data_IF_472236377693
#
_entry.id   IF_472236377693
#
_cell.length_a   1.000
_cell.length_b   1.000
_cell.length_c   1.000
_cell.angle_alpha   90.00
_cell.angle_beta   90.00
_cell.angle_gamma   90.00
#
_symmetry.space_group_name_H-M   'P 1'
#
loop_
_entity.id
_entity.type
_entity.pdbx_description
1 polymer ?
#
# COMPACT_ATOMS: atom_id res chain seq x y z
N UNK A 1 -11.44 0.12 12.43
CA UNK A 1 -12.81 0.53 11.42
C UNK A 1 -12.41 0.68 9.86
N UNK A 2 -11.58 1.22 9.13
CA UNK A 2 -10.92 1.15 7.78
C UNK A 2 -11.27 -0.10 7.36
N UNK A 3 -10.34 -0.87 8.18
CA UNK A 3 -9.89 -2.32 7.80
C UNK A 3 -11.57 -3.47 7.69
N UNK A 4 -11.68 -3.21 8.27
CA UNK A 4 -13.04 -4.11 8.72
C UNK A 4 -14.08 -3.73 7.27
N UNK A 5 -14.02 -2.18 7.07
CA UNK A 5 -15.12 -2.25 5.60
C UNK A 5 -14.41 -2.40 4.67
N UNK A 6 -13.02 -2.53 4.46
CA UNK A 6 -12.54 -2.65 3.09
C UNK A 6 -12.54 -4.81 2.92
N UNK A 7 -13.06 -5.51 3.50
CA UNK A 7 -13.32 -6.60 3.80
C UNK A 7 -14.73 -6.70 3.20
N UNK A 8 -15.35 -5.67 3.21
CA UNK A 8 -16.93 -5.70 3.09
C UNK A 8 -16.92 -5.30 1.53
N UNK A 9 -15.81 -4.60 0.67
CA UNK A 9 -15.98 -4.51 -0.24
C UNK A 9 -15.94 -5.65 -1.51
N UNK A 10 -16.97 -5.72 -2.38
CA UNK A 10 -16.87 -6.73 -3.66
C UNK A 10 -15.62 -6.56 -4.52
N UNK A 11 -14.42 -7.23 -4.51
CA UNK A 11 -12.95 -6.57 -5.36
C UNK A 11 -12.35 -7.84 -4.81
N UNK A 12 -11.40 -7.99 -5.80
CA UNK A 12 -10.26 -9.08 -5.47
C UNK A 12 -9.45 -8.64 -4.21
N UNK A 13 -9.21 -10.27 -4.16
CA UNK A 13 -8.12 -10.29 -2.55
C UNK A 13 -7.16 -9.27 -2.58
N UNK A 14 -6.31 -9.61 -3.44
CA UNK A 14 -5.36 -8.86 -4.03
C UNK A 14 -5.52 -7.42 -3.67
N UNK A 15 -6.42 -6.51 -4.22
CA UNK A 15 -7.39 -5.08 -4.02
C UNK A 15 -7.23 -4.57 -3.11
N UNK A 16 -7.75 -5.69 -1.77
CA UNK A 16 -7.69 -5.63 -0.30
C UNK A 16 -7.27 -5.16 -0.01
N UNK A 17 -5.74 -6.21 -0.09
CA UNK A 17 -4.68 -6.13 0.62
C UNK A 17 -3.40 -5.39 -0.10
N UNK A 18 -3.93 -4.69 -1.24
CA UNK A 18 -3.41 -3.46 -1.59
C UNK A 18 -4.24 -2.60 -0.86
N UNK A 19 -4.44 -2.44 -0.62
CA UNK A 19 -5.33 -1.31 0.40
C UNK A 19 -4.68 -1.28 1.58
N UNK A 20 -4.64 -2.16 2.32
CA UNK A 20 -4.31 -2.64 4.04
C UNK A 20 -2.54 -2.48 3.63
N UNK A 21 -1.88 -2.68 2.77
CA UNK A 21 -0.69 -2.37 2.87
C UNK A 21 0.02 -1.62 2.67
N UNK A 22 -1.06 0.41 1.95
CA UNK A 22 -0.67 1.23 1.84
C UNK A 22 -1.13 1.56 3.61
N UNK A 23 -1.49 1.21 4.64
CA UNK A 23 -2.29 1.76 5.48
C UNK A 23 -1.10 0.82 6.62
N UNK A 24 -0.96 -0.22 6.67
CA UNK A 24 0.57 -0.64 7.43
C UNK A 24 2.07 -0.10 6.99
N UNK A 25 2.26 0.49 5.73
CA UNK A 25 3.56 0.70 5.18
C UNK A 25 3.57 2.47 4.80
N UNK A 26 2.45 2.82 4.65
CA UNK A 26 2.61 4.60 4.36
C UNK A 26 3.32 4.88 3.26
N UNK A 27 3.67 3.87 2.34
CA UNK A 27 4.02 4.27 1.16
C UNK A 27 3.05 4.97 0.06
N UNK A 28 3.85 5.50 -1.31
CA UNK A 28 3.01 5.95 -2.14
C UNK A 28 2.41 4.83 -3.01
N UNK A 29 1.14 4.89 -3.07
CA UNK A 29 0.21 4.30 -4.16
C UNK A 29 1.10 3.65 -5.34
N UNK A 30 2.01 4.80 -6.04
CA UNK A 30 2.56 4.16 -7.04
C UNK A 30 3.90 3.54 -6.92
N UNK A 31 4.50 3.50 -5.98
CA UNK A 31 5.96 2.58 -5.10
C UNK A 31 5.12 1.30 -4.73
N UNK A 32 3.41 1.23 -4.38
CA UNK A 32 3.53 0.15 -3.88
C UNK A 32 2.69 -0.79 -5.41
N UNK A 33 1.92 0.13 -6.20
CA UNK A 33 1.46 -0.64 -7.19
C UNK A 33 2.19 -1.03 -8.18
N UNK A 34 4.22 -0.37 -8.93
CA UNK A 34 5.14 -0.74 -9.36
C UNK A 34 6.43 -1.70 -8.52
N UNK A 35 5.88 -2.18 -7.16
CA UNK A 35 6.43 -2.82 -6.52
C UNK A 35 6.76 -4.18 -7.22
N UNK A 36 8.28 -4.61 -6.99
CA UNK A 36 8.55 -5.94 -7.95
C UNK A 36 8.81 -6.65 -6.58
N UNK A 37 9.20 -8.22 -6.85
CA UNK A 37 9.49 -8.92 -5.58
C UNK A 37 11.14 -8.99 -5.33
N UNK A 38 11.82 -8.34 -6.01
CA UNK A 38 13.35 -7.81 -6.18
C UNK A 38 13.57 -7.09 -4.62
N UNK A 39 12.50 -6.10 -4.72
CA UNK A 39 12.27 -5.41 -3.69
C UNK A 39 12.80 -5.76 -2.30
N UNK A 40 11.88 -6.83 -2.10
CA UNK A 40 11.26 -7.61 -1.19
C UNK A 40 12.30 -8.44 -0.02
N UNK A 41 12.66 -8.12 0.56
CA UNK A 41 13.49 -9.02 1.51
C UNK A 41 12.99 -9.66 2.98
N UNK A 42 12.50 -10.84 2.12
CA UNK A 42 11.52 -11.13 3.78
C UNK A 42 12.40 -11.84 4.84
N UNK A 43 13.67 -12.17 4.23
CA UNK A 43 14.48 -12.41 5.85
C UNK A 43 15.03 -11.13 6.69
N UNK A 44 14.80 -10.24 6.38
CA UNK A 44 15.11 -8.74 7.14
C UNK A 44 14.19 -8.35 7.33
N UNK A 45 12.71 -8.95 7.26
CA UNK A 45 11.47 -8.00 6.70
C UNK A 45 11.75 -6.25 6.27
N UNK A 46 12.47 -6.32 5.30
CA UNK A 46 12.58 -5.48 4.54
C UNK A 46 12.35 -4.76 3.17
N UNK A 47 11.26 -3.80 2.86
CA UNK A 47 11.46 -3.72 1.23
C UNK A 47 11.96 -2.23 1.01
N UNK A 48 12.94 -2.17 -0.09
CA UNK A 48 13.85 -1.21 -0.55
C UNK A 48 13.47 -1.01 -1.91
N UNK A 49 12.32 0.11 -1.48
CA UNK A 49 12.29 0.79 -2.97
C UNK A 49 12.98 1.56 -3.81
N UNK A 50 13.32 1.72 -4.82
CA UNK A 50 14.26 2.22 -5.79
C UNK A 50 13.64 3.56 -5.84
N UNK A 51 14.91 4.45 -6.30
CA UNK A 51 14.06 5.80 -6.62
C UNK A 51 13.99 5.76 -8.42
N UNK A 52 13.35 6.17 -8.92
CA UNK A 52 12.76 6.63 -10.28
C UNK A 52 14.44 7.10 -10.68
N UNK A 53 14.64 7.36 -11.51
CA UNK A 53 15.45 7.74 -12.67
C UNK A 53 16.19 9.23 -12.09
N UNK A 54 16.25 9.86 -11.37
CA UNK A 54 17.66 10.83 -10.06
C UNK A 54 18.49 10.25 -9.86
N UNK A 55 19.39 10.76 -10.15
CA UNK A 55 21.07 10.74 -9.88
C UNK A 55 20.62 11.94 -8.35
N UNK A 56 21.34 10.97 -7.11
CA UNK A 56 21.59 11.60 -5.73
C UNK A 56 20.34 11.72 -4.86
N UNK A 57 19.56 10.78 -4.41
CA UNK A 57 18.99 10.33 -3.47
C UNK A 57 18.82 9.46 -2.77
N UNK A 58 18.97 8.59 -1.78
CA UNK A 58 19.02 7.21 -1.30
C UNK A 58 17.67 6.21 -1.56
N UNK A 59 17.13 5.32 -1.44
CA UNK A 59 16.40 4.10 -1.62
C UNK A 59 15.69 4.73 -0.41
N UNK A 60 14.34 4.39 -0.48
CA UNK A 60 13.39 4.33 0.37
C UNK A 60 12.81 3.08 1.39
N UNK A 61 13.64 3.01 2.52
CA UNK A 61 13.95 1.73 3.04
C UNK A 61 12.40 1.85 3.65
N UNK A 62 11.39 1.00 3.61
CA UNK A 62 10.41 0.03 4.48
C UNK A 62 10.77 -0.90 5.20
N UNK A 63 10.75 -1.06 6.83
CA UNK A 63 10.81 -2.05 7.57
C UNK A 63 9.09 -2.74 7.39
N UNK A 64 8.86 -4.14 7.49
CA UNK A 64 7.86 -4.55 7.23
C UNK A 64 7.62 -5.52 8.90
N UNK A 65 5.96 -4.88 8.91
CA UNK A 65 5.98 -5.63 9.74
C UNK A 65 5.13 -7.05 10.04
N UNK A 66 4.68 -7.74 10.86
CA UNK A 66 4.70 -9.50 10.44
C UNK A 66 3.45 -9.77 9.26
N UNK A 67 2.77 -8.65 9.96
CA UNK A 67 1.75 -8.31 9.21
C UNK A 67 1.54 -7.94 7.56
N UNK A 68 2.43 -7.62 7.32
CA UNK A 68 2.98 -6.81 5.72
C UNK A 68 3.58 -8.25 4.91
N UNK A 69 4.57 -8.27 6.36
CA UNK A 69 5.01 -9.35 5.45
C UNK A 69 4.06 -10.87 5.23
N UNK A 70 3.25 -11.09 6.22
CA UNK A 70 2.57 -12.33 5.96
C UNK A 70 1.35 -11.66 4.40
N UNK A 71 1.25 -10.74 4.13
CA UNK A 71 0.67 -10.67 3.10
C UNK A 71 1.55 -10.42 2.01
N UNK A 72 2.87 -9.87 2.46
CA UNK A 72 3.96 -10.39 0.77
C UNK A 72 3.49 -11.62 0.27
N UNK A 73 3.71 -12.50 1.14
CA UNK A 73 4.04 -14.12 1.44
C UNK A 73 2.62 -14.68 0.57
N UNK A 74 1.59 -14.07 0.88
CA UNK A 74 -0.08 -14.46 0.48
C UNK A 74 -0.10 -14.61 -0.91
N UNK A 75 0.46 -13.27 -1.29
CA UNK A 75 0.61 -12.76 -2.58
C UNK A 75 1.11 -12.88 -3.31
N UNK A 76 2.25 -13.91 -3.10
CA UNK A 76 3.07 -14.81 -4.04
C UNK A 76 2.22 -15.42 -5.05
N UNK A 77 1.17 -16.05 -4.12
CA UNK A 77 0.02 -17.26 -4.84
C UNK A 77 -1.03 -16.57 -6.05
N UNK A 78 -0.90 -15.29 -5.78
CA UNK A 78 -1.75 -14.65 -6.72
C UNK A 78 -0.85 -14.31 -7.75
N UNK A 79 0.09 -13.99 -7.99
CA UNK A 79 0.99 -13.07 -8.90
C UNK A 79 1.37 -13.84 -10.14
N UNK A 80 1.37 -15.21 -10.15
CA UNK A 80 0.85 -15.91 -11.22
C UNK A 80 2.01 -16.27 -12.10
N UNK A 81 3.89 -15.79 -11.21
CA UNK A 81 4.91 -16.18 -12.05
C UNK A 81 5.14 -14.66 -12.42
N UNK A 82 4.62 -13.25 -12.30
CA UNK A 82 4.69 -11.89 -12.56
C UNK A 82 5.83 -11.19 -11.66
N UNK A 83 6.94 -10.42 -12.14
CA UNK A 83 7.80 -9.61 -11.23
C UNK A 83 6.98 -8.81 -10.19
N UNK A 84 6.19 -8.09 -11.08
CA UNK A 84 5.17 -7.38 -9.95
C UNK A 84 4.80 -7.96 -8.85
N UNK A 85 4.71 -7.33 -7.30
CA UNK A 85 3.61 -7.90 -6.33
C UNK A 85 2.52 -7.87 -6.79
N UNK A 86 2.12 -6.49 -7.62
CA UNK A 86 0.42 -6.60 -8.04
C UNK A 86 0.30 -6.47 -9.29
N UNK A 87 0.54 -7.55 -9.90
CA UNK A 87 0.39 -7.34 -11.44
C UNK A 87 -1.26 -7.05 -11.69
N UNK A 88 -1.09 -6.69 -12.96
CA UNK A 88 -2.24 -6.30 -13.76
C UNK A 88 -3.57 -7.19 -14.06
N UNK A 89 -4.54 -7.16 -14.27
CA UNK A 89 -5.66 -8.05 -14.59
C UNK A 89 -5.66 -8.63 -15.80
N UNK A 90 -5.30 -8.17 -17.00
CA UNK A 90 -4.79 -8.51 -18.13
C UNK A 90 -4.23 -8.56 -18.57
N UNK A 91 -2.80 -7.99 -18.15
CA UNK A 91 -1.62 -8.37 -18.58
C UNK A 91 -0.58 -8.84 -17.36
N UNK A 92 0.13 -9.69 -17.50
CA UNK A 92 1.17 -10.09 -15.85
C UNK A 92 2.48 -9.18 -15.91
N UNK A 93 2.90 -9.01 -17.09
CA UNK A 93 3.88 -7.82 -17.43
C UNK A 93 3.62 -6.65 -17.23
N UNK A 94 2.78 -6.39 -16.51
CA UNK A 94 2.10 -4.81 -16.43
C UNK A 94 1.92 -4.55 -15.07
N UNK A 95 1.73 -3.58 -14.18
CA UNK A 95 1.08 -3.32 -12.98
C UNK A 95 -0.22 -3.01 -12.66
N UNK A 96 -0.73 -3.22 -11.36
CA UNK A 96 -1.78 -3.01 -11.16
C UNK A 96 -2.26 -1.34 -11.38
N UNK A 97 -3.21 -1.07 -11.72
CA UNK A 97 -3.42 0.62 -12.27
C UNK A 97 -3.49 0.86 -10.62
N UNK A 98 -3.00 2.23 -10.36
CA UNK A 98 -3.47 3.55 -9.28
C UNK A 98 -4.15 3.44 -9.27
N UNK A 99 -5.46 3.88 -10.37
CA UNK A 99 -7.33 3.88 -10.08
C UNK A 99 -7.50 2.92 -9.56
N UNK A 100 -7.31 1.94 -9.64
CA UNK A 100 -7.75 0.67 -9.04
C UNK A 100 -7.61 0.27 -7.45
N UNK A 101 -6.57 1.18 -6.56
CA UNK A 101 -6.41 1.27 -6.09
C UNK A 101 -7.33 2.63 -4.98
N UNK A 102 -7.55 3.42 -5.81
CA UNK A 102 -8.23 4.91 -5.39
C UNK A 102 -10.04 4.28 -5.71
N UNK A 103 -10.32 3.66 -6.49
CA UNK A 103 -11.29 3.21 -6.79
C UNK A 103 -11.97 2.43 -5.51
N UNK A 104 -11.33 1.06 -4.98
CA UNK A 104 -12.00 0.36 -3.66
C UNK A 104 -11.81 1.25 -2.40
N UNK A 105 -11.00 2.14 -2.33
CA UNK A 105 -11.15 3.37 -1.17
C UNK A 105 -11.84 4.08 -0.70
N UNK A 106 -12.41 4.56 -2.05
CA UNK A 106 -13.53 5.28 -2.19
C UNK A 106 -15.24 4.22 -2.32
N UNK A 107 -15.12 3.56 -2.58
CA UNK A 107 -16.27 2.12 -2.38
C UNK A 107 -16.31 1.91 -0.56
N UNK A 108 -14.83 2.06 0.14
CA UNK A 108 -15.03 1.99 1.00
C UNK A 108 -15.38 2.95 2.06
N UNK A 109 -15.38 3.92 1.60
CA UNK A 109 -15.26 5.19 2.45
C UNK A 109 -17.29 5.34 2.35
N UNK A 110 -17.39 5.33 0.99
CA UNK A 110 -19.22 5.83 0.68
C UNK A 110 -19.89 4.22 1.41
N UNK A 111 -19.28 3.28 1.58
CA UNK A 111 -19.97 2.11 2.27
C UNK A 111 -20.00 2.16 4.04
N UNK A 112 -18.65 3.23 4.57
CA UNK A 112 -18.64 3.68 5.76
C UNK A 112 -19.88 5.01 5.72
N UNK A 113 -19.83 6.02 5.08
CA UNK A 113 -20.57 7.04 5.10
C UNK A 113 -22.54 6.42 5.34
N UNK A 114 -22.37 5.33 4.18
CA UNK A 114 -24.11 4.55 4.34
C UNK A 114 -24.32 4.43 5.49
N UNK A 115 -23.65 3.77 6.28
CA UNK A 115 -23.32 3.12 7.68
C UNK A 115 -23.97 4.22 8.85
N UNK A 116 -23.48 5.74 8.38
CA UNK A 116 -23.42 6.65 9.55
C UNK A 116 -22.00 6.43 10.08
N UNK A 117 -21.06 6.06 10.20
CA UNK A 117 -19.86 6.24 10.52
C UNK A 117 -18.99 7.07 10.06
N UNK A 118 -18.58 7.75 11.37
CA UNK A 118 -17.43 9.07 10.92
C UNK A 118 -16.11 8.78 10.52
N UNK A 119 -16.25 7.87 9.20
CA UNK A 119 -15.00 8.05 8.60
C UNK A 119 -14.82 8.75 7.69
N UNK A 120 -12.86 9.73 8.32
CA UNK A 120 -13.22 10.63 6.76
C UNK A 120 -12.60 9.99 5.49
N UNK A 121 -12.83 11.17 4.31
CA UNK A 121 -12.22 10.73 3.17
C UNK A 121 -11.27 10.32 3.21
N UNK A 122 -10.31 9.22 3.19
CA UNK A 122 -9.38 8.41 2.93
C UNK A 122 -8.87 8.53 1.57
N UNK A 123 -7.96 9.34 1.54
CA UNK A 123 -7.10 9.31 0.37
C UNK A 123 -5.34 8.74 0.65
N UNK A 124 -4.66 8.05 -0.06
CA UNK A 124 -3.63 7.77 0.15
C UNK A 124 -2.76 8.93 0.47
N UNK A 125 -3.38 10.31 -0.26
CA UNK A 125 -2.41 11.83 0.59
C UNK A 125 -2.80 12.46 1.54
N UNK A 126 -3.87 11.68 2.22
CA UNK A 126 -4.54 11.95 3.49
C UNK A 126 -3.88 11.29 4.76
N UNK A 127 -3.28 9.67 4.46
CA UNK A 127 -2.31 9.47 5.00
C UNK A 127 -1.30 9.67 5.39
N UNK A 128 -0.35 9.84 4.04
CA UNK A 128 1.20 10.47 4.71
C UNK A 128 1.36 11.52 5.53
N UNK A 129 0.17 12.25 4.91
CA UNK A 129 -0.53 14.01 5.55
C UNK A 129 -0.54 13.69 7.29
N UNK A 130 -1.83 13.09 7.23
CA UNK A 130 -1.74 12.38 8.67
C UNK A 130 -0.78 11.62 9.51
N UNK A 131 -0.04 10.68 8.85
CA UNK A 131 1.02 10.34 9.72
C UNK A 131 2.65 11.05 9.49
N UNK A 132 2.81 12.05 9.00
CA UNK A 132 3.93 12.88 8.92
C UNK A 132 3.40 13.97 9.82
N UNK A 133 2.18 14.23 9.83
CA UNK A 133 2.03 15.42 11.13
C UNK A 133 2.16 14.47 12.65
N UNK A 134 1.73 12.90 12.76
CA UNK A 134 1.49 12.60 14.04
C UNK A 134 3.02 12.41 14.11
N UNK A 135 3.91 11.70 13.40
CA UNK A 135 5.24 11.82 13.52
C UNK A 135 5.65 12.75 13.76
N UNK A 136 5.92 14.06 13.02
CA UNK A 136 6.02 14.86 13.36
C UNK A 136 5.76 15.37 14.87
N UNK A 137 4.31 15.19 15.28
CA UNK A 137 3.71 15.40 16.84
C UNK A 137 4.13 14.37 17.51
N UNK A 138 4.75 13.93 17.13
CA UNK A 138 5.61 12.67 18.48
C UNK A 138 6.78 12.45 18.06
N UNK A 139 7.74 13.84 17.82
CA UNK A 139 9.02 13.85 17.95
C UNK A 139 9.89 13.42 17.13
N UNK A 140 9.24 11.93 15.99
CA UNK A 140 10.09 11.10 15.58
C UNK A 140 10.89 12.28 13.89
N UNK A 141 10.41 13.52 13.26
CA UNK A 141 10.88 13.78 12.43
C UNK A 141 12.15 15.04 12.93
N UNK A 142 13.55 14.62 12.87
CA UNK A 142 14.48 15.28 12.80
C UNK A 142 15.21 16.03 12.01
N UNK A 143 14.86 17.62 11.63
CA UNK A 143 15.13 18.12 10.67
C UNK A 143 17.15 18.57 10.48
N UNK A 144 17.33 17.25 9.94
CA UNK A 144 18.94 17.66 9.49
C UNK A 144 19.45 17.58 7.75
#
# INVERSE_FOLDING_TARGET
>A
MMYQYLDRIGTASSVRVAAKLLLLTMVRKSELTNATWNEINFSEALWTIPKEGMKRRNPHLVFLSQQALDFFIALKTFAGGSDYVFPSRYDSDLPMSTATINQVLTLTYRLAQKEGQPLSKFGPHDLRRTASTLLHEAGYIRLD
#
